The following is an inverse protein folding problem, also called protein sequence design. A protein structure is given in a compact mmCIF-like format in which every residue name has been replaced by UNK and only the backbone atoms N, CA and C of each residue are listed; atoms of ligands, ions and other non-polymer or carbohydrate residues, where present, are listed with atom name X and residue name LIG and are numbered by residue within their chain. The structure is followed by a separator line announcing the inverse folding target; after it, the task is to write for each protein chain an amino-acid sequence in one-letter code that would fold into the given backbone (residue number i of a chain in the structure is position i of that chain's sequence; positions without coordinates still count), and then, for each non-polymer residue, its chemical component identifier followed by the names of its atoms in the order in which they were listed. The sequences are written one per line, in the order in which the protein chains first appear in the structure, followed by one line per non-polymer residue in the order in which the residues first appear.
data_IF_739119984280
#
_entry.id   IF_739119984280
#
_cell.length_a   1.000
_cell.length_b   1.000
_cell.length_c   1.000
_cell.angle_alpha   90.00
_cell.angle_beta   90.00
_cell.angle_gamma   90.00
#
_symmetry.space_group_name_H-M   'P 1'
#
loop_
_entity.id
_entity.type
_entity.pdbx_description
1 polymer ?
#
# COMPACT_ATOMS: atom_id res chain seq x y z
N UNK A 1 1.31 -75.27 1.88
CA UNK A 1 0.84 -73.73 1.64
C UNK A 1 1.64 -72.62 1.75
N UNK A 2 2.07 -71.78 1.48
CA UNK A 2 2.82 -70.81 1.47
C UNK A 2 2.39 -69.28 1.62
N UNK A 3 2.57 -69.02 2.36
CA UNK A 3 1.67 -66.93 2.41
C UNK A 3 2.84 -66.48 3.13
N UNK A 4 3.36 -65.96 2.59
CA UNK A 4 5.18 -65.15 2.65
C UNK A 4 4.73 -63.80 3.32
N UNK A 5 4.56 -63.83 4.90
CA UNK A 5 4.50 -62.55 5.53
C UNK A 5 6.02 -61.41 5.56
N UNK A 6 5.90 -60.94 4.09
CA UNK A 6 6.59 -59.71 3.85
C UNK A 6 5.89 -58.79 2.72
N UNK A 7 4.67 -57.98 3.58
CA UNK A 7 4.35 -56.77 2.95
C UNK A 7 4.70 -55.51 3.82
N UNK A 8 5.99 -55.05 3.27
CA UNK A 8 6.87 -53.98 3.39
C UNK A 8 5.94 -52.96 2.63
N UNK A 9 4.95 -52.61 3.66
CA UNK A 9 4.30 -50.94 3.21
C UNK A 9 4.80 -50.03 4.24
N UNK A 10 5.91 -49.53 3.94
CA UNK A 10 6.52 -48.39 4.58
C UNK A 10 5.51 -47.20 4.63
N UNK A 11 4.77 -46.88 5.18
CA UNK A 11 3.97 -45.66 5.27
C UNK A 11 5.29 -44.21 5.35
N UNK A 12 5.73 -44.02 4.13
CA UNK A 12 6.70 -42.60 4.11
C UNK A 12 5.70 -42.04 3.92
N UNK A 13 5.23 -40.97 4.78
CA UNK A 13 4.53 -39.94 4.22
C UNK A 13 4.70 -39.00 3.89
N UNK A 14 3.98 -38.48 2.77
CA UNK A 14 4.19 -37.44 1.86
C UNK A 14 3.88 -36.27 1.92
N UNK A 15 4.97 -35.19 2.10
CA UNK A 15 4.77 -33.56 2.04
C UNK A 15 4.14 -32.91 2.89
N UNK A 16 5.15 -32.65 3.95
CA UNK A 16 4.39 -31.66 4.59
C UNK A 16 5.79 -30.03 4.39
N UNK A 17 4.86 -29.82 2.96
CA UNK A 17 5.55 -28.59 1.99
C UNK A 17 5.85 -27.38 3.53
N UNK A 18 6.83 -27.23 3.94
CA UNK A 18 7.17 -25.55 4.23
C UNK A 18 6.13 -24.53 4.56
N UNK A 19 5.51 -24.67 5.70
CA UNK A 19 4.40 -23.62 5.84
C UNK A 19 5.36 -22.74 7.29
N UNK A 20 6.35 -21.98 6.47
CA UNK A 20 6.82 -21.07 7.63
C UNK A 20 5.80 -20.13 8.27
N UNK A 21 5.18 -20.62 8.78
CA UNK A 21 3.84 -18.93 9.79
C UNK A 21 5.35 -18.33 10.17
N UNK A 22 4.75 -16.79 9.47
CA UNK A 22 5.04 -15.80 9.74
C UNK A 22 4.27 -15.30 11.21
N UNK A 23 4.61 -15.89 12.55
CA UNK A 23 4.57 -15.58 13.87
C UNK A 23 4.85 -14.08 13.95
N UNK A 24 4.24 -13.11 13.34
CA UNK A 24 4.71 -11.49 13.61
C UNK A 24 3.52 -10.01 13.26
N UNK A 25 2.79 -10.30 13.08
CA UNK A 25 1.62 -9.77 12.60
C UNK A 25 0.41 -9.85 13.43
N UNK A 26 -0.38 -8.92 14.89
CA UNK A 26 -2.01 -8.82 14.85
C UNK A 26 -1.78 -8.30 13.41
N UNK A 27 -3.04 -9.23 12.70
CA UNK A 27 -3.47 -9.69 11.83
C UNK A 27 -3.84 -8.19 10.97
N UNK A 28 -3.36 -7.95 9.19
CA UNK A 28 -3.80 -6.37 9.62
C UNK A 28 -5.11 -6.55 8.76
N UNK A 29 -5.69 -7.89 8.95
CA UNK A 29 -7.60 -7.61 8.63
C UNK A 29 -7.80 -7.47 9.87
N UNK A 30 -7.39 -7.73 10.93
CA UNK A 30 -8.21 -7.15 12.29
C UNK A 30 -7.92 -5.77 12.43
N UNK A 31 -6.61 -4.81 12.23
CA UNK A 31 -6.68 -3.86 12.32
C UNK A 31 -7.36 -2.81 10.98
N UNK A 32 -8.22 -3.69 9.68
CA UNK A 32 -8.88 -3.21 8.12
C UNK A 32 -10.05 -3.25 9.06
N UNK A 33 -10.60 -4.28 9.90
CA UNK A 33 -12.09 -4.38 10.39
C UNK A 33 -12.23 -3.26 11.22
N UNK A 34 -11.23 -2.64 12.43
CA UNK A 34 -11.13 -1.39 13.43
C UNK A 34 -11.22 -0.23 12.38
N UNK A 35 -10.88 -0.17 11.56
CA UNK A 35 -10.41 1.04 10.43
C UNK A 35 -11.77 1.52 10.10
N UNK A 36 -12.13 2.59 9.88
CA UNK A 36 -13.51 3.25 9.49
C UNK A 36 -12.66 3.49 7.50
N UNK A 37 -13.13 2.74 6.69
CA UNK A 37 -12.69 2.96 5.24
C UNK A 37 -13.19 4.45 4.42
N UNK A 38 -14.28 4.91 5.06
CA UNK A 38 -15.02 5.97 4.64
C UNK A 38 -14.34 7.19 5.44
N UNK A 39 -13.11 7.08 6.12
CA UNK A 39 -12.64 8.64 6.97
C UNK A 39 -10.82 7.96 6.16
N UNK A 40 -10.30 9.46 5.82
CA UNK A 40 -9.59 9.24 5.16
C UNK A 40 -8.48 9.61 6.06
N UNK A 41 -8.48 9.85 7.20
CA UNK A 41 -7.30 10.01 8.19
C UNK A 41 -7.63 8.51 9.25
N UNK A 42 -8.65 8.22 9.35
CA UNK A 42 -8.29 6.49 9.61
C UNK A 42 -7.40 5.22 8.89
N UNK A 43 -7.72 5.59 7.70
CA UNK A 43 -7.35 4.83 6.68
C UNK A 43 -5.76 5.19 6.39
N UNK A 44 -5.18 6.78 7.01
CA UNK A 44 -4.56 6.98 6.74
C UNK A 44 -3.04 6.43 7.97
N UNK A 45 -3.80 6.69 8.92
CA UNK A 45 -3.18 5.68 10.44
C UNK A 45 -3.16 4.10 9.73
N UNK A 46 -4.09 3.88 9.53
CA UNK A 46 -3.80 2.05 8.93
C UNK A 46 -2.54 2.26 8.13
N UNK A 47 -2.35 3.36 7.13
CA UNK A 47 -1.62 3.09 5.87
C UNK A 47 0.28 3.21 6.70
N UNK A 48 -0.21 4.15 7.75
CA UNK A 48 1.22 4.63 8.22
C UNK A 48 1.60 3.09 9.45
N UNK A 49 0.94 2.42 10.13
CA UNK A 49 1.52 1.23 10.77
C UNK A 49 1.62 0.56 9.71
N UNK A 50 1.19 0.18 8.86
CA UNK A 50 1.77 -0.83 7.59
C UNK A 50 2.99 -0.46 7.67
N UNK A 51 3.51 0.58 6.75
CA UNK A 51 4.83 1.39 6.69
C UNK A 51 5.41 0.86 7.82
N UNK A 52 5.22 1.02 8.69
CA UNK A 52 6.31 0.60 10.15
C UNK A 52 6.35 -1.11 10.17
N UNK A 53 5.47 -1.39 10.07
CA UNK A 53 5.88 -2.91 10.05
C UNK A 53 6.06 -3.73 8.87
N UNK A 54 6.40 -2.75 8.25
CA UNK A 54 7.23 -3.39 6.63
C UNK A 54 6.19 -3.59 5.27
N UNK A 55 5.25 -3.76 5.77
CA UNK A 55 3.76 -4.11 4.67
C UNK A 55 3.78 -2.95 3.95
N UNK A 56 5.11 -2.64 2.92
CA UNK A 56 4.53 -1.39 1.75
C UNK A 56 3.77 -1.48 1.30
N UNK A 57 3.92 -2.35 0.27
CA UNK A 57 2.72 -2.89 -0.61
C UNK A 57 1.50 -2.43 -0.19
N UNK A 58 1.16 -2.71 0.66
CA UNK A 58 -0.49 -2.65 1.55
C UNK A 58 -0.48 -0.87 1.88
N UNK A 59 0.51 -0.36 2.45
CA UNK A 59 0.66 0.68 2.89
C UNK A 59 0.17 1.98 1.44
N UNK A 60 1.14 1.48 0.16
CA UNK A 60 0.65 2.39 -0.83
C UNK A 60 -0.80 1.89 -1.35
N UNK A 61 -1.43 1.19 -0.57
CA UNK A 61 -3.17 0.57 -1.48
C UNK A 61 -4.07 1.63 -0.56
N UNK A 62 -3.37 1.83 0.64
CA UNK A 62 -4.25 2.67 1.49
C UNK A 62 -3.67 4.23 1.35
N UNK A 63 -2.48 4.48 1.31
CA UNK A 63 -2.40 5.77 0.81
C UNK A 63 -3.19 6.45 -0.21
N UNK A 64 -3.55 5.39 -1.65
CA UNK A 64 -4.34 5.63 -2.26
C UNK A 64 -6.04 5.87 -2.19
N UNK A 65 -6.36 5.34 -1.57
CA UNK A 65 -7.70 5.44 -1.14
C UNK A 65 -7.97 6.68 -0.41
N UNK A 66 -6.59 6.87 0.46
CA UNK A 66 -6.75 8.19 1.19
C UNK A 66 -7.22 9.64 0.36
N UNK A 67 -6.00 9.15 -1.07
CA UNK A 67 -6.12 10.33 -2.10
C UNK A 67 -7.28 10.35 -2.69
N UNK A 68 -7.84 8.79 -2.95
CA UNK A 68 -9.66 9.18 -3.28
C UNK A 68 -10.69 9.84 -2.10
N UNK A 69 -10.59 9.56 -1.31
CA UNK A 69 -11.67 10.12 -0.30
C UNK A 69 -11.28 11.87 -0.24
N UNK A 70 -9.94 12.65 0.26
CA UNK A 70 -9.32 13.91 0.48
C UNK A 70 -8.50 14.01 -0.83
N UNK A 71 -8.92 14.53 -1.46
CA UNK A 71 -7.74 14.91 -2.74
C UNK A 71 -6.65 15.67 -2.49
N UNK A 72 -6.76 16.32 -1.15
CA UNK A 72 -5.79 17.46 -0.97
C UNK A 72 -4.95 16.69 0.46
N UNK A 73 -4.81 15.61 0.69
CA UNK A 73 -4.31 14.93 2.03
C UNK A 73 -2.53 14.72 1.71
N UNK A 74 -1.80 15.91 2.13
CA UNK A 74 -0.75 15.95 2.32
C UNK A 74 0.27 15.17 2.48
N UNK A 75 -0.38 14.44 3.74
CA UNK A 75 0.65 13.14 4.47
C UNK A 75 0.52 11.70 2.70
N UNK A 76 -0.98 11.72 2.80
CA UNK A 76 -0.62 10.45 1.80
C UNK A 76 -0.01 10.53 0.66
N UNK A 77 -0.42 11.79 -0.51
CA UNK A 77 0.52 12.00 -1.61
C UNK A 77 2.02 12.39 -1.22
N UNK A 78 1.99 12.55 -0.20
CA UNK A 78 3.65 12.77 0.39
C UNK A 78 4.78 11.00 0.78
N UNK A 79 3.52 10.21 0.98
CA UNK A 79 4.26 9.20 1.47
C UNK A 79 4.21 7.93 -0.35
N UNK A 80 3.20 8.67 -1.07
CA UNK A 80 3.04 8.07 -2.64
C UNK A 80 3.92 8.51 -3.06
N UNK A 81 4.86 9.69 -2.97
CA UNK A 81 6.17 9.84 -3.35
C UNK A 81 5.91 11.33 -4.42
N UNK A 82 4.56 11.60 -3.53
CA UNK A 82 4.07 12.74 -4.92
C UNK A 82 4.40 14.44 -3.83
N UNK A 83 4.87 15.33 -4.19
CA UNK A 83 5.16 16.43 -3.72
C UNK A 83 4.36 17.67 -4.27
N UNK A 84 4.29 18.93 -3.25
CA UNK A 84 3.34 19.53 -3.62
C UNK A 84 4.38 20.40 -4.58
N UNK A 85 4.14 21.04 -5.82
CA UNK A 85 5.12 22.49 -6.16
C UNK A 85 4.18 23.57 -6.81
N UNK A 86 3.85 24.64 -6.03
CA UNK A 86 2.86 25.32 -6.20
C UNK A 86 1.71 24.76 -5.94
N UNK A 87 0.47 24.97 -6.91
CA UNK A 87 -0.22 24.17 -7.01
C UNK A 87 -1.08 22.95 -7.12
N UNK A 88 0.08 22.60 -8.09
CA UNK A 88 0.33 20.93 -8.45
C UNK A 88 0.63 20.03 -7.91
N UNK A 89 0.52 18.75 -7.90
CA UNK A 89 1.18 17.79 -7.35
C UNK A 89 2.17 16.70 -8.35
N UNK A 90 3.00 17.23 -8.14
CA UNK A 90 3.74 16.36 -9.04
C UNK A 90 4.41 15.23 -8.58
N UNK A 91 4.64 13.87 -9.47
CA UNK A 91 5.84 13.11 -8.36
C UNK A 91 7.28 13.18 -8.52
N UNK A 92 7.58 13.13 -7.39
CA UNK A 92 9.14 13.13 -6.84
C UNK A 92 9.89 13.10 -7.78
N UNK A 93 9.82 12.04 -8.57
CA UNK A 93 10.50 11.76 -9.85
C UNK A 93 10.66 12.78 -11.01
N UNK A 94 9.64 13.45 -11.16
CA UNK A 94 9.89 14.43 -12.62
C UNK A 94 9.88 16.03 -11.29
N UNK A 95 9.58 15.81 -10.18
CA UNK A 95 10.10 17.41 -9.48
C UNK A 95 11.66 17.21 -9.70
N UNK A 96 12.51 16.56 -10.02
CA UNK A 96 14.07 17.07 -9.89
C UNK A 96 14.40 17.13 -11.18
N UNK A 97 13.36 17.10 -12.46
CA UNK A 97 13.52 17.46 -13.61
C UNK A 97 12.88 19.56 -13.73
N UNK A 98 14.09 20.14 -14.00
CA UNK A 98 13.92 21.14 -13.92
C UNK A 98 12.57 22.02 -14.42
N UNK A 99 11.59 22.57 -13.78
CA UNK A 99 10.22 23.30 -14.13
C UNK A 99 10.34 24.07 -15.87
N UNK A 100 9.44 22.56 -16.67
CA UNK A 100 9.31 23.61 -18.19
C UNK A 100 7.83 24.35 -17.67
N UNK A 101 8.21 25.89 -17.76
CA UNK A 101 7.45 26.48 -18.31
C UNK A 101 6.32 26.37 -19.16
N UNK A 102 5.12 26.25 -18.76
CA UNK A 102 3.95 25.58 -19.74
C UNK A 102 2.72 25.86 -18.92
N UNK A 103 1.67 26.64 -18.82
CA UNK A 103 0.80 26.55 -18.44
C UNK A 103 0.05 27.94 -18.04
N UNK A 104 0.17 29.00 -19.37
CA UNK A 104 -0.61 29.93 -19.73
C UNK A 104 -2.34 29.82 -19.65
N UNK A 105 -2.97 30.55 -18.42
CA UNK A 105 -4.19 30.64 -19.14
C UNK A 105 -4.74 32.09 -18.58
N UNK A 106 -4.52 32.92 -19.48
CA UNK A 106 -5.48 34.21 -19.83
C UNK A 106 -6.79 34.28 -19.37
N UNK A 107 -6.86 35.38 -18.24
CA UNK A 107 -8.15 36.52 -18.60
C UNK A 107 -8.12 37.53 -17.81
N UNK A 108 -7.26 38.56 -19.20
CA UNK A 108 -8.55 39.31 -19.97
C UNK A 108 -9.23 39.90 -18.51
N UNK A 109 -9.01 41.42 -18.01
CA UNK A 109 -9.63 42.60 -17.69
C UNK A 109 -8.65 43.69 -17.27
N UNK A 110 -8.52 44.41 -18.64
CA UNK A 110 -7.90 46.08 -18.80
C UNK A 110 -9.17 46.59 -18.85
N UNK A 111 -9.33 48.19 -19.00
CA UNK A 111 -8.87 48.65 -17.84
C UNK A 111 -9.43 50.22 -16.87
N UNK A 112 -9.45 51.22 -16.32
CA UNK A 112 -9.14 52.30 -16.35
C UNK A 112 -7.97 53.06 -15.36
#
# INVERSE_FOLDING_TARGET
MNVNRQFLSRLALAAAMTLGLAHGAETIAEKEALTDKSDPEQVFALAQWCTENGLKTKASKYYSLVVKLDKDHQGARDALGMVKVGEHWVSSKTAGAKPSRGGDAASDEDPA
#
